data_IF_389394447713
#
_entry.id   IF_389394447713
#
_cell.length_a   1.000
_cell.length_b   1.000
_cell.length_c   1.000
_cell.angle_alpha   90.00
_cell.angle_beta   90.00
_cell.angle_gamma   90.00
#
_symmetry.space_group_name_H-M   'P 1'
#
loop_
_entity.id
_entity.type
_entity.pdbx_description
1 polymer ?
#
# COMPACT_ATOMS: atom_id res chain seq x y z
N UNK A 1 17.98 -27.14 0.17
CA UNK A 1 16.61 -26.48 -0.02
C UNK A 1 16.05 -27.22 0.84
N UNK A 2 15.28 -26.97 1.83
CA UNK A 2 14.87 -27.84 2.82
C UNK A 2 13.25 -27.58 2.26
N UNK A 3 12.38 -28.64 2.75
CA UNK A 3 10.98 -29.05 2.65
C UNK A 3 10.26 -27.81 3.39
N UNK A 4 10.85 -27.18 4.11
CA UNK A 4 10.05 -26.01 4.47
C UNK A 4 9.86 -24.90 3.63
N UNK A 5 11.20 -24.48 2.70
CA UNK A 5 11.34 -23.92 1.73
C UNK A 5 10.22 -23.49 0.31
N UNK A 6 10.19 -25.08 0.37
CA UNK A 6 9.35 -25.58 -0.64
C UNK A 6 7.69 -25.48 -0.51
N UNK A 7 7.27 -25.82 0.46
CA UNK A 7 5.91 -25.22 1.51
C UNK A 7 5.72 -23.89 0.89
N UNK A 8 6.69 -22.72 1.21
CA UNK A 8 6.09 -21.87 1.68
C UNK A 8 6.40 -20.70 0.30
N UNK A 9 7.05 -21.28 -0.89
CA UNK A 9 7.45 -20.93 -1.59
C UNK A 9 5.79 -21.43 -3.12
N UNK A 10 5.66 -22.96 -2.35
CA UNK A 10 3.59 -23.04 -3.65
C UNK A 10 2.61 -22.17 -2.52
N UNK A 11 3.23 -21.80 -1.60
CA UNK A 11 1.90 -20.59 -0.78
C UNK A 11 2.02 -19.79 -1.41
N UNK A 12 3.28 -19.10 -1.54
CA UNK A 12 2.95 -17.72 -2.67
C UNK A 12 2.39 -17.96 -3.92
N UNK A 13 3.35 -18.64 -5.00
CA UNK A 13 2.45 -18.83 -6.24
C UNK A 13 0.77 -19.28 -6.08
N UNK A 14 0.22 -19.94 -4.87
CA UNK A 14 -1.17 -19.80 -5.14
C UNK A 14 -1.77 -18.43 -4.34
N UNK A 15 -1.12 -17.75 -3.82
CA UNK A 15 -1.26 -16.35 -3.57
C UNK A 15 -1.64 -15.69 -4.76
N UNK A 16 -0.18 -15.61 -5.64
CA UNK A 16 -0.33 -15.16 -6.62
C UNK A 16 -1.09 -15.20 -7.70
N UNK A 17 -1.78 -16.39 -7.74
CA UNK A 17 -2.67 -17.23 -8.63
C UNK A 17 -4.20 -16.36 -7.97
N UNK A 18 -4.69 -16.66 -6.95
CA UNK A 18 -5.98 -15.89 -6.67
C UNK A 18 -5.30 -14.56 -6.66
N UNK A 19 -4.44 -13.77 -6.51
CA UNK A 19 -4.40 -11.94 -7.10
C UNK A 19 -4.68 -11.82 -8.57
N UNK A 20 -4.27 -12.87 -9.25
CA UNK A 20 -4.55 -12.65 -10.68
C UNK A 20 -5.99 -13.08 -11.40
N UNK A 21 -6.70 -14.02 -10.44
CA UNK A 21 -7.93 -14.39 -10.88
C UNK A 21 -8.99 -13.42 -10.33
N UNK A 22 -8.68 -12.35 -8.79
CA UNK A 22 -9.37 -11.45 -8.34
C UNK A 22 -9.61 -10.08 -8.94
N UNK A 23 -8.20 -10.37 -9.77
CA UNK A 23 -8.24 -8.78 -10.88
C UNK A 23 -8.94 -9.14 -11.57
N UNK A 24 -8.45 -10.57 -12.59
CA UNK A 24 -9.57 -10.64 -13.73
C UNK A 24 -10.78 -10.12 -13.42
N UNK A 25 -11.95 -11.27 -12.51
CA UNK A 25 -13.12 -11.43 -12.69
C UNK A 25 -13.74 -10.72 -11.06
N UNK A 26 -13.16 -9.56 -10.23
CA UNK A 26 -13.51 -9.54 -9.11
C UNK A 26 -13.18 -10.53 -8.22
N UNK A 27 -12.75 -10.04 -6.70
CA UNK A 27 -12.35 -10.56 -5.43
C UNK A 27 -13.72 -11.33 -4.86
N UNK A 28 -15.26 -10.92 -5.06
CA UNK A 28 -16.18 -11.65 -4.88
C UNK A 28 -16.62 -13.24 -5.76
N UNK A 29 -16.18 -12.98 -7.06
CA UNK A 29 -16.54 -13.69 -8.13
C UNK A 29 -14.77 -15.28 -7.33
N UNK A 30 -14.50 -14.82 -7.17
CA UNK A 30 -12.60 -15.32 -6.76
C UNK A 30 -13.25 -16.69 -6.02
N UNK A 31 -12.79 -17.45 -6.44
CA UNK A 31 -12.44 -19.42 -5.57
C UNK A 31 -11.42 -19.93 -5.65
N UNK A 32 -11.34 -20.87 -4.77
CA UNK A 32 -9.97 -21.71 -4.54
C UNK A 32 -10.19 -22.74 -5.63
N UNK A 33 -11.52 -23.15 -6.77
CA UNK A 33 -11.73 -23.88 -7.63
C UNK A 33 -11.19 -23.29 -9.28
N UNK A 34 -11.33 -22.06 -9.32
CA UNK A 34 -11.06 -20.89 -10.44
C UNK A 34 -9.53 -20.81 -10.37
N UNK A 35 -8.75 -20.72 -8.77
CA UNK A 35 -7.27 -20.83 -8.51
C UNK A 35 -6.76 -21.68 -8.64
N UNK A 36 -7.73 -23.18 -8.71
CA UNK A 36 -6.66 -24.47 -8.62
C UNK A 36 -6.69 -24.83 -10.46
N UNK A 37 -7.72 -24.00 -11.08
CA UNK A 37 -8.07 -24.18 -12.57
C UNK A 37 -7.13 -23.17 -13.12
N UNK A 38 -6.68 -22.14 -13.06
CA UNK A 38 -5.40 -21.31 -13.38
C UNK A 38 -4.06 -21.73 -13.23
N UNK A 39 -4.21 -22.23 -12.12
CA UNK A 39 -2.46 -23.08 -12.13
C UNK A 39 -2.63 -23.88 -12.84
N UNK A 40 -3.88 -25.05 -13.24
CA UNK A 40 -3.75 -26.47 -13.59
C UNK A 40 -3.33 -27.80 -12.25
N UNK A 41 -3.85 -27.91 -11.48
CA UNK A 41 -3.49 -28.28 -10.39
C UNK A 41 -4.81 -28.42 -9.84
N UNK A 42 -5.20 -29.67 -8.55
CA UNK A 42 -6.24 -29.85 -8.26
C UNK A 42 -6.60 -28.99 -6.67
N UNK A 43 -8.24 -29.15 -6.73
CA UNK A 43 -8.84 -27.96 -5.46
C UNK A 43 -8.12 -28.71 -4.44
N UNK A 44 -7.66 -30.19 -3.45
CA UNK A 44 -7.68 -30.83 -3.16
C UNK A 44 -5.98 -30.27 -2.70
N UNK A 45 -5.51 -29.71 -3.55
CA UNK A 45 -3.74 -29.12 -3.16
C UNK A 45 -3.91 -28.06 -3.08
N UNK A 46 -4.74 -27.03 -3.60
CA UNK A 46 -4.78 -25.81 -3.04
C UNK A 46 -5.23 -25.90 -1.50
N UNK A 47 -6.16 -26.84 -1.04
CA UNK A 47 -6.39 -27.13 0.35
C UNK A 47 -5.33 -27.39 1.21
N UNK A 48 -4.64 -28.40 0.40
CA UNK A 48 -3.48 -28.77 1.58
C UNK A 48 -2.57 -27.60 2.02
N UNK A 49 -3.06 -26.50 1.32
CA UNK A 49 -1.74 -25.48 1.95
C UNK A 49 -2.58 -24.17 2.81
N UNK A 50 -4.17 -24.00 2.06
CA UNK A 50 -5.16 -23.44 2.93
C UNK A 50 -6.46 -24.09 3.36
N UNK A 51 -6.81 -23.82 4.16
CA UNK A 51 -7.96 -25.50 4.60
C UNK A 51 -8.93 -24.44 4.54
N UNK A 52 -9.07 -22.99 4.37
CA UNK A 52 -10.24 -22.28 3.86
C UNK A 52 -10.16 -21.09 2.51
N UNK A 53 -11.12 -20.52 2.25
CA UNK A 53 -10.97 -19.55 1.19
C UNK A 53 -10.56 -18.03 2.44
N UNK A 54 -10.82 -18.32 3.74
CA UNK A 54 -10.62 -17.59 4.26
C UNK A 54 -9.14 -17.05 4.73
N UNK A 55 -8.06 -18.20 4.79
CA UNK A 55 -7.03 -18.25 5.21
C UNK A 55 -6.31 -18.11 3.80
N UNK A 56 -7.03 -18.21 2.62
CA UNK A 56 -6.36 -17.74 1.22
C UNK A 56 -6.56 -16.26 0.92
N UNK A 57 -7.92 -15.92 1.54
CA UNK A 57 -7.98 -14.31 1.42
C UNK A 57 -7.10 -13.56 2.86
N UNK A 58 -6.75 -14.18 3.76
CA UNK A 58 -5.86 -13.25 4.81
C UNK A 58 -4.32 -13.19 3.98
N UNK A 59 -4.37 -14.67 3.15
CA UNK A 59 -2.72 -14.68 2.79
C UNK A 59 -2.54 -13.45 1.48
N UNK A 60 -3.55 -13.17 1.12
CA UNK A 60 -3.84 -12.07 -0.15
C UNK A 60 -3.82 -10.92 0.13
N UNK A 61 -4.33 -10.71 1.40
CA UNK A 61 -4.44 -9.30 2.03
C UNK A 61 -2.91 -9.13 2.40
N UNK A 62 -1.90 -10.20 3.06
CA UNK A 62 -1.21 -9.97 3.17
C UNK A 62 0.05 -9.68 2.67
N UNK A 63 -0.23 -9.88 1.49
CA UNK A 63 0.63 -10.36 0.00
C UNK A 63 0.52 -8.93 -0.81
N UNK A 64 -0.55 -8.37 -0.51
CA UNK A 64 -0.52 -7.17 -1.04
C UNK A 64 -0.31 -6.00 -0.43
N UNK A 65 -0.22 -6.03 0.94
CA UNK A 65 0.27 -5.18 2.09
C UNK A 65 1.88 -5.36 2.05
N UNK A 66 2.28 -6.16 1.84
CA UNK A 66 3.98 -6.07 1.46
C UNK A 66 4.54 -6.26 0.41
N UNK A 67 3.50 -6.29 -0.54
CA UNK A 67 4.07 -5.55 -2.06
C UNK A 67 3.94 -4.05 -1.95
N UNK A 68 3.10 -3.20 -1.49
CA UNK A 68 3.27 -1.62 -1.30
C UNK A 68 4.31 -1.91 -0.19
N UNK A 69 4.79 -2.05 1.27
CA UNK A 69 5.28 -1.56 1.80
C UNK A 69 6.66 -2.11 0.67
N UNK A 70 7.34 -3.05 0.09
CA UNK A 70 8.90 -3.73 -0.47
C UNK A 70 9.14 -2.18 -1.08
N UNK A 71 7.68 -1.64 -2.22
CA UNK A 71 7.98 -0.43 -3.13
C UNK A 71 8.25 0.87 -2.36
N UNK A 72 7.70 1.10 -1.15
CA UNK A 72 7.81 2.47 -0.49
C UNK A 72 9.12 2.45 -0.01
N UNK A 73 9.79 1.17 1.07
CA UNK A 73 10.72 1.33 0.97
C UNK A 73 12.33 1.25 -0.71
N UNK A 74 11.85 0.87 -1.36
CA UNK A 74 12.45 0.70 -2.55
C UNK A 74 12.67 2.03 -3.10
N UNK A 75 11.80 2.98 -3.13
CA UNK A 75 11.94 4.29 -3.61
C UNK A 75 11.91 5.33 -2.83
N UNK A 76 12.08 5.03 -1.05
CA UNK A 76 12.76 5.97 0.15
C UNK A 76 14.38 5.94 0.62
N UNK A 77 15.17 4.70 -0.88
CA UNK A 77 16.17 4.75 -0.23
C UNK A 77 17.29 6.12 -0.51
N UNK A 78 16.57 7.20 -0.77
CA UNK A 78 16.81 8.42 -0.95
C UNK A 78 16.82 9.37 0.10
N UNK A 79 18.33 9.23 0.99
CA UNK A 79 18.78 9.89 1.97
C UNK A 79 17.89 12.08 1.85
N UNK A 80 16.80 12.15 2.34
CA UNK A 80 16.51 13.80 2.08
C UNK A 80 17.70 15.15 2.68
N UNK A 81 18.12 15.33 1.82
CA UNK A 81 19.59 16.28 1.72
C UNK A 81 18.93 17.73 1.73
N UNK A 82 18.12 18.05 0.42
CA UNK A 82 17.61 19.20 0.34
C UNK A 82 15.96 19.40 0.57
N UNK A 83 15.66 20.81 0.44
CA UNK A 83 14.54 21.20 0.28
C UNK A 83 13.61 20.50 -1.13
N UNK A 84 14.57 20.42 -2.01
CA UNK A 84 14.09 19.72 -3.40
C UNK A 84 13.88 18.34 -3.22
N UNK A 85 14.41 17.64 -2.04
CA UNK A 85 14.39 16.25 -1.97
C UNK A 85 12.92 16.07 -1.46
N UNK A 86 12.49 16.57 -0.14
CA UNK A 86 11.43 17.00 0.60
C UNK A 86 10.05 16.91 -0.07
N UNK A 87 10.22 18.08 -0.97
CA UNK A 87 9.16 18.66 -1.87
C UNK A 87 8.76 16.93 -2.98
N UNK A 88 10.15 16.50 -3.48
CA UNK A 88 9.74 15.83 -4.46
C UNK A 88 8.84 14.30 -3.49
N UNK A 89 9.76 14.34 -2.47
CA UNK A 89 8.88 13.18 -1.44
C UNK A 89 7.25 13.53 -1.55
N UNK A 90 6.83 14.68 -1.05
CA UNK A 90 5.66 14.74 -0.82
C UNK A 90 4.84 15.00 -2.47
N UNK A 91 5.59 15.30 -3.24
CA UNK A 91 4.84 15.35 -5.18
C UNK A 91 4.88 14.02 -5.36
N UNK A 92 5.37 12.79 -4.99
CA UNK A 92 5.14 11.16 -5.12
C UNK A 92 4.10 10.75 -4.10
N UNK A 93 4.04 10.76 -2.71
CA UNK A 93 3.33 10.73 -1.53
C UNK A 93 1.83 10.93 -2.54
N UNK A 94 1.67 11.72 -3.30
CA UNK A 94 0.13 11.98 -3.60
C UNK A 94 0.06 11.58 -5.76
N UNK A 95 1.03 11.28 -6.26
CA UNK A 95 1.35 10.64 -7.73
C UNK A 95 0.72 9.60 -7.87
N UNK A 96 -0.21 8.87 -7.12
CA UNK A 96 -1.04 7.57 -7.36
C UNK A 96 0.53 6.75 -8.53
N UNK A 97 1.52 6.76 -8.10
CA UNK A 97 2.86 5.62 -8.77
C UNK A 97 2.09 4.52 -8.46
N UNK A 98 2.17 4.19 -7.23
CA UNK A 98 1.69 3.22 -6.72
C UNK A 98 1.02 1.79 -7.24
N UNK A 99 -0.27 2.20 -8.02
CA UNK A 99 -1.08 1.93 -8.90
C UNK A 99 -0.56 1.09 -9.77
N UNK A 100 0.89 1.14 -10.64
CA UNK A 100 1.66 0.09 -11.06
C UNK A 100 1.30 -1.19 -10.66
N UNK A 101 1.85 -0.80 -9.55
CA UNK A 101 2.49 -2.28 -8.81
C UNK A 101 1.33 -3.21 -8.07
N UNK A 102 0.37 -2.53 -8.10
CA UNK A 102 -1.19 -3.23 -7.73
C UNK A 102 -2.48 -2.90 -7.99
N UNK A 103 -3.44 -3.77 -8.12
CA UNK A 103 -4.59 -3.70 -8.91
C UNK A 103 -5.43 -3.08 -7.76
N UNK A 104 -6.26 -1.42 -7.74
CA UNK A 104 -6.92 -0.47 -6.92
C UNK A 104 -8.04 -1.66 -6.59
N UNK A 105 -8.78 -2.26 -7.71
CA UNK A 105 -9.78 -3.13 -7.35
C UNK A 105 -9.56 -4.20 -6.23
N UNK A 106 -8.42 -4.92 -6.48
CA UNK A 106 -8.37 -6.34 -5.40
C UNK A 106 -8.13 -5.21 -4.30
N UNK A 107 -7.27 -4.28 -3.95
CA UNK A 107 -6.79 -3.52 -2.48
C UNK A 107 -7.95 -3.32 -2.00
N UNK A 108 -9.08 -2.68 -2.46
CA UNK A 108 -10.31 -1.99 -1.72
C UNK A 108 -11.61 -3.30 -1.56
N UNK A 109 -11.13 -3.93 -2.51
CA UNK A 109 -11.85 -5.04 -2.09
C UNK A 109 -11.46 -5.67 -0.85
N UNK A 110 -10.33 -5.77 -0.17
CA UNK A 110 -9.84 -6.38 0.76
C UNK A 110 -10.01 -5.51 1.79
N UNK A 111 -9.85 -3.96 1.74
CA UNK A 111 -9.83 -3.33 2.91
C UNK A 111 -11.32 -3.35 3.35
N UNK A 112 -12.04 -3.76 2.16
CA UNK A 112 -13.81 -3.79 2.61
C UNK A 112 -13.64 -4.74 3.84
N UNK A 113 -12.90 -5.74 3.56
CA UNK A 113 -13.49 -6.33 4.60
C UNK A 113 -12.68 -6.59 6.49
N UNK A 114 -11.91 -5.21 6.58
CA UNK A 114 -11.56 -4.55 7.93
C UNK A 114 -12.54 -4.83 8.98
N UNK A 115 -13.86 -4.55 8.48
CA UNK A 115 -15.01 -3.84 9.40
C UNK A 115 -15.75 -5.67 9.70
N UNK A 116 -15.96 -6.54 8.87
CA UNK A 116 -15.77 -7.71 9.43
C UNK A 116 -15.37 -8.88 9.57
N UNK A 117 -14.27 -8.48 10.07
CA UNK A 117 -13.30 -9.51 10.27
C UNK A 117 -11.82 -9.26 10.79
N UNK A 118 -11.33 -8.94 12.14
CA UNK A 118 -10.44 -8.91 13.45
C UNK A 118 -9.05 -8.70 12.65
N UNK A 119 -9.28 -10.59 12.30
CA UNK A 119 -7.70 -10.50 11.34
C UNK A 119 -7.44 -9.89 10.48
N UNK A 120 -8.32 -9.37 9.55
CA UNK A 120 -7.75 -8.21 8.28
C UNK A 120 -8.10 -6.89 8.95
N UNK A 121 -8.77 -6.67 9.82
CA UNK A 121 -8.29 -5.30 10.83
C UNK A 121 -6.99 -5.43 11.51
N UNK A 122 -6.36 -6.26 11.88
CA UNK A 122 -5.34 -6.47 12.45
C UNK A 122 -4.16 -5.91 11.14
N UNK A 123 -4.00 -6.78 10.28
CA UNK A 123 -2.80 -6.91 9.11
C UNK A 123 -3.15 -5.41 8.61
N UNK A 124 -4.04 -4.97 8.21
CA UNK A 124 -4.23 -3.41 7.59
C UNK A 124 -3.90 -2.44 8.77
N UNK A 125 -4.34 -2.39 10.27
CA UNK A 125 -3.48 -1.71 11.33
C UNK A 125 -2.42 -1.82 10.92
N UNK A 126 -1.46 -2.87 11.07
CA UNK A 126 -0.59 -3.27 11.06
C UNK A 126 0.68 -2.02 9.92
N UNK A 127 -0.50 -2.33 8.69
CA UNK A 127 0.29 -1.86 7.91
C UNK A 127 0.13 -0.52 7.42
N UNK A 128 -1.01 0.32 8.12
CA UNK A 128 -1.15 1.55 8.22
C UNK A 128 -0.12 2.22 9.18
N UNK A 129 0.38 1.50 10.60
CA UNK A 129 1.13 2.19 11.52
C UNK A 129 2.91 1.82 10.85
N UNK A 130 3.03 1.07 9.94
CA UNK A 130 4.43 0.71 9.30
C UNK A 130 4.59 2.08 8.90
N UNK A 131 3.79 2.30 7.48
CA UNK A 131 3.14 3.41 6.38
C UNK A 131 3.50 5.09 7.36
N UNK A 132 3.08 4.98 8.71
CA UNK A 132 3.00 6.25 9.18
C UNK A 132 4.25 6.35 9.89
N UNK A 133 4.70 5.16 10.13
CA UNK A 133 6.48 5.06 10.88
C UNK A 133 7.36 5.80 9.62
N UNK A 134 7.12 4.99 8.39
CA UNK A 134 8.21 5.57 7.38
C UNK A 134 7.66 7.00 7.29
N UNK A 135 6.98 7.57 7.32
CA UNK A 135 6.67 9.59 6.91
C UNK A 135 7.20 9.88 7.74
N UNK A 136 7.03 9.12 9.04
CA UNK A 136 7.35 10.03 10.48
C UNK A 136 9.09 9.72 10.37
N UNK A 137 9.83 8.89 9.86
CA UNK A 137 11.33 8.79 9.86
C UNK A 137 11.45 10.04 8.64
N UNK A 138 10.97 9.78 7.35
CA UNK A 138 11.56 11.03 6.32
C UNK A 138 11.12 12.34 6.93
N UNK A 139 10.52 13.05 7.92
CA UNK A 139 10.15 14.13 8.54
C UNK A 139 11.30 14.48 9.63
N UNK A 140 11.64 13.58 10.15
CA UNK A 140 12.16 13.45 11.24
C UNK A 140 14.04 13.31 10.50
N UNK A 141 14.26 13.01 9.64
CA UNK A 141 15.38 13.19 8.99
C UNK A 141 15.38 14.78 8.06
N UNK A 142 14.07 15.15 7.24
CA UNK A 142 14.33 16.44 7.20
C UNK A 142 14.61 17.65 8.15
N UNK A 143 13.84 17.84 9.44
CA UNK A 143 14.49 18.08 10.77
C UNK A 143 15.92 18.08 11.12
N UNK A 144 16.29 16.92 11.11
CA UNK A 144 17.49 16.39 11.17
C UNK A 144 18.60 17.21 10.31
N UNK A 145 18.02 17.19 9.32
CA UNK A 145 19.04 17.48 8.09
C UNK A 145 19.30 19.12 7.82
N UNK A 146 18.42 19.72 8.78
CA UNK A 146 17.51 21.37 8.76
C UNK A 146 17.32 21.78 7.53
N UNK A 147 16.09 20.65 6.92
CA UNK A 147 15.51 21.39 6.22
C UNK A 147 14.36 21.96 6.34
N UNK A 148 13.63 21.52 7.35
CA UNK A 148 12.60 22.16 8.12
C UNK A 148 12.65 22.32 9.80
N UNK A 149 12.25 23.32 10.67
CA UNK A 149 12.42 23.60 11.66
C UNK A 149 11.21 23.10 12.10
N UNK A 150 10.03 22.02 12.21
CA UNK A 150 8.84 21.85 12.44
C UNK A 150 9.17 21.49 13.92
N UNK A 151 8.73 22.04 15.16
CA UNK A 151 8.67 21.20 16.45
C UNK A 151 7.94 20.41 16.60
N UNK A 152 7.00 19.86 16.18
CA UNK A 152 5.89 18.94 16.38
C UNK A 152 5.93 17.78 15.10
N UNK A 153 6.72 16.98 15.22
CA UNK A 153 6.85 16.00 14.05
C UNK A 153 5.79 15.24 13.75
N UNK A 154 5.48 14.14 15.36
CA UNK A 154 3.68 14.00 15.25
C UNK A 154 2.59 14.31 14.76
N UNK A 155 2.51 15.51 14.86
CA UNK A 155 0.87 16.46 14.41
C UNK A 155 1.27 16.66 12.98
N UNK A 156 2.73 17.17 12.49
CA UNK A 156 2.54 16.78 11.00
C UNK A 156 3.04 15.80 10.04
N UNK A 157 3.31 14.58 10.93
CA UNK A 157 2.65 13.11 10.35
C UNK A 157 1.52 12.84 10.19
N UNK A 158 0.77 12.77 11.29
CA UNK A 158 -0.87 12.52 11.30
C UNK A 158 -1.53 13.33 10.13
N UNK A 159 -1.41 15.17 10.48
CA UNK A 159 -2.11 15.31 9.05
C UNK A 159 -1.59 15.18 7.70
N UNK A 160 -0.31 15.06 7.55
CA UNK A 160 -0.06 14.53 6.12
C UNK A 160 -0.52 13.33 5.69
N UNK A 161 -0.48 11.96 7.08
CA UNK A 161 -0.50 10.80 6.32
C UNK A 161 -2.04 10.78 6.63
N UNK A 162 -2.69 11.78 7.09
CA UNK A 162 -4.71 11.53 7.12
C UNK A 162 -5.20 12.08 5.57
N UNK A 163 -4.27 13.68 4.97
CA UNK A 163 -4.62 13.75 3.61
C UNK A 163 -4.11 12.91 2.39
N UNK A 164 -2.93 12.11 2.73
CA UNK A 164 -2.35 11.32 1.26
C UNK A 164 -3.23 9.82 1.79
N UNK A 165 -3.76 9.56 2.24
CA UNK A 165 -4.27 8.06 2.89
C UNK A 165 -6.38 8.94 2.35
N UNK A 166 -6.60 9.57 2.71
CA UNK A 166 -8.17 10.21 2.17
C UNK A 166 -8.30 10.64 0.95
N UNK A 167 -7.07 11.27 0.35
CA UNK A 167 -7.19 11.76 -1.10
C UNK A 167 -6.56 10.94 -1.91
N UNK A 168 -6.38 10.05 -1.80
CA UNK A 168 -5.79 8.76 -2.66
C UNK A 168 -7.09 8.04 -2.72
N UNK A 169 -7.96 7.57 -2.20
CA UNK A 169 -9.70 7.35 -3.05
C UNK A 169 -10.02 8.40 -3.71
N UNK A 170 -9.97 9.38 -3.31
CA UNK A 170 -11.01 10.10 -4.00
C UNK A 170 -10.19 10.50 -5.53
N UNK A 171 -8.71 10.88 -5.33
CA UNK A 171 -8.11 11.16 -6.70
C UNK A 171 -8.16 10.06 -7.55
N UNK A 172 -8.25 8.16 -7.39
CA UNK A 172 -8.82 7.37 -7.64
C UNK A 172 -10.11 7.03 -8.51
N UNK A 173 -11.20 8.24 -8.42
CA UNK A 173 -12.06 8.24 -9.14
C UNK A 173 -12.07 8.90 -10.35
N UNK A 174 -10.87 9.74 -10.75
CA UNK A 174 -10.31 10.35 -12.37
C UNK A 174 -9.71 9.77 -12.44
N UNK A 175 -9.65 9.78 -13.92
CA UNK A 175 -8.34 9.14 -14.84
C UNK A 175 -7.02 9.95 -14.65
N UNK A 176 -5.82 9.25 -14.81
CA UNK A 176 -4.64 10.29 -14.48
C UNK A 176 -4.61 10.77 -15.60
N UNK A 177 -4.05 12.05 -15.35
CA UNK A 177 -3.95 13.08 -16.17
C UNK A 177 -5.44 13.84 -16.48
N UNK A 178 -6.42 13.65 -15.64
CA UNK A 178 -7.37 14.48 -15.82
C UNK A 178 -7.02 15.75 -15.25
N UNK A 179 -8.14 16.70 -15.33
CA UNK A 179 -7.62 18.04 -15.29
C UNK A 179 -7.75 18.15 -14.00
N UNK A 180 -9.02 17.74 -13.60
CA UNK A 180 -9.67 18.06 -11.54
C UNK A 180 -8.67 17.02 -11.22
N UNK A 181 -8.06 15.88 -11.49
CA UNK A 181 -7.15 15.35 -11.07
C UNK A 181 -5.54 15.66 -10.54
N UNK A 182 -5.63 16.43 -11.87
CA UNK A 182 -4.09 17.79 -11.33
C UNK A 182 -4.42 18.57 -10.62
N UNK A 183 -5.71 19.47 -10.50
CA UNK A 183 -6.00 20.49 -9.61
C UNK A 183 -6.15 19.56 -8.20
N UNK A 184 -6.85 18.74 -8.14
CA UNK A 184 -6.82 18.28 -6.50
C UNK A 184 -5.42 17.75 -5.91
N UNK A 185 -4.41 17.14 -6.74
CA UNK A 185 -2.87 17.06 -6.43
C UNK A 185 -2.61 17.78 -6.36
N UNK A 186 -2.72 19.27 -6.83
CA UNK A 186 -2.30 20.30 -6.20
C UNK A 186 -2.46 21.17 -5.18
N UNK A 187 -3.66 21.17 -4.83
CA UNK A 187 -4.10 21.53 -3.68
C UNK A 187 -3.31 20.59 -2.28
N UNK A 188 -3.64 19.10 -2.69
CA UNK A 188 -2.97 18.50 -1.50
C UNK A 188 -1.86 18.65 -0.93
N UNK A 189 -0.59 19.06 -2.44
CA UNK A 189 0.84 19.02 -2.29
C UNK A 189 1.02 20.41 -1.62
N UNK A 190 0.04 21.39 -2.49
CA UNK A 190 0.70 22.46 -2.17
C UNK A 190 0.23 23.20 -0.35
N UNK A 191 -0.83 22.36 0.14
CA UNK A 191 -1.28 22.60 0.95
C UNK A 191 -0.60 21.56 2.34
N UNK A 192 0.40 20.36 1.98
CA UNK A 192 1.21 19.76 2.73
C UNK A 192 2.47 20.26 2.78
N UNK A 193 2.84 20.83 1.66
CA UNK A 193 4.38 22.28 1.71
C UNK A 193 3.85 23.30 2.36
N UNK A 194 2.94 24.04 2.55
CA UNK A 194 2.35 24.68 3.34
C UNK A 194 3.05 24.74 4.67
N UNK A 195 2.24 23.66 5.42
CA UNK A 195 2.96 23.19 6.87
C UNK A 195 4.00 23.26 7.10
N UNK A 196 5.15 23.11 6.42
CA UNK A 196 6.69 23.01 6.58
C UNK A 196 6.94 24.63 7.09
N UNK A 197 8.18 24.69 7.97
CA UNK A 197 8.60 25.81 8.48
C UNK A 197 10.33 25.71 7.80
N UNK A 198 10.33 25.85 6.47
CA UNK A 198 11.72 25.87 5.72
C UNK A 198 12.82 26.25 6.72
N UNK A 199 13.76 26.18 6.79
CA UNK A 199 15.16 26.72 7.16
C UNK A 199 14.88 27.67 6.52
N UNK A 200 16.25 29.60 6.56
CA UNK A 200 16.22 30.31 6.20
C UNK A 200 17.57 30.19 5.44
#
# INVERSE_FOLDING_TARGET
MGRKSLGATRKLEIIQAFYEVAKDIGLENASIAKVAESMGISNGLVMHYFNTKQELLLGLVEYILQQHMNVLVEENLSELKTREDLENLIQNLFSRKWNQYFDDGVFYSCYALIYRNEMFNDSFKQYLLQLHEVLRGELDQACTNGIIQNTNIDELTEIIFALVDGSYYYMGMFPTGDDNHRKQQDIYINHCLSLFKYED
#
